data_IF_751149441319
#
_entry.id   IF_751149441319
#
_cell.length_a   1.000
_cell.length_b   1.000
_cell.length_c   1.000
_cell.angle_alpha   90.00
_cell.angle_beta   90.00
_cell.angle_gamma   90.00
#
_symmetry.space_group_name_H-M   'P 1'
#
loop_
_entity.id
_entity.type
_entity.pdbx_description
1 polymer ?
#
# COMPACT_ATOMS: atom_id res chain seq x y z
N UNK A 1 32.18 8.52 -0.77
CA UNK A 1 31.01 8.60 1.07
C UNK A 1 29.52 8.26 0.80
N UNK A 2 28.78 8.19 0.19
CA UNK A 2 27.78 7.37 0.27
C UNK A 2 27.93 6.08 -0.15
N UNK A 3 28.45 5.30 -1.29
CA UNK A 3 29.35 4.41 -1.79
C UNK A 3 29.63 3.49 -0.29
N UNK A 4 31.04 4.20 0.25
CA UNK A 4 31.58 3.38 1.13
C UNK A 4 30.86 3.25 2.23
N UNK A 5 29.92 4.19 2.96
CA UNK A 5 28.93 3.86 3.83
C UNK A 5 27.68 2.61 3.23
N UNK A 6 27.43 2.34 2.42
CA UNK A 6 26.61 1.32 2.17
C UNK A 6 27.30 -0.09 2.24
N UNK A 7 29.03 -0.16 2.00
CA UNK A 7 30.00 -1.24 2.32
C UNK A 7 29.77 -1.08 3.65
N UNK A 8 30.16 -1.06 4.17
CA UNK A 8 29.77 -0.56 6.12
C UNK A 8 28.34 -1.95 6.10
N UNK A 9 27.41 -1.59 5.72
CA UNK A 9 25.87 -1.87 5.92
C UNK A 9 26.19 -3.58 5.23
N UNK A 10 25.79 -4.58 6.14
CA UNK A 10 25.90 -6.01 6.19
C UNK A 10 24.48 -6.39 5.29
N UNK A 11 23.69 -6.06 5.65
CA UNK A 11 22.10 -6.11 5.81
C UNK A 11 21.09 -4.97 5.79
N UNK A 12 20.54 -4.95 4.30
CA UNK A 12 19.04 -4.21 4.95
C UNK A 12 18.05 -4.26 4.28
N UNK A 13 17.31 -4.79 5.24
CA UNK A 13 16.13 -5.20 5.02
C UNK A 13 14.47 -4.57 4.22
N UNK A 14 14.66 -3.41 4.56
CA UNK A 14 13.60 -2.67 4.63
C UNK A 14 14.50 -0.67 4.03
N UNK A 15 13.49 -0.55 3.38
CA UNK A 15 13.78 1.02 2.40
C UNK A 15 12.00 1.76 2.39
N UNK A 16 12.19 2.74 3.57
CA UNK A 16 10.88 3.68 3.03
C UNK A 16 11.59 4.83 2.89
N UNK A 17 11.43 5.68 1.75
CA UNK A 17 11.14 6.93 1.10
C UNK A 17 10.05 8.38 1.89
N UNK A 18 10.52 9.00 2.72
CA UNK A 18 10.08 10.26 3.51
C UNK A 18 10.06 11.36 3.22
N UNK A 19 9.43 12.09 2.75
CA UNK A 19 9.72 13.53 2.46
C UNK A 19 10.75 14.02 1.32
N UNK A 20 10.35 12.96 0.26
CA UNK A 20 11.86 13.47 -0.47
C UNK A 20 11.55 14.18 -1.43
N UNK A 21 12.10 15.26 -1.95
CA UNK A 21 11.88 16.37 -2.91
C UNK A 21 12.84 16.49 -4.08
N UNK A 22 13.96 15.04 -4.60
CA UNK A 22 14.22 14.63 -5.13
C UNK A 22 14.66 13.40 -4.97
N UNK A 23 14.50 12.34 -6.04
CA UNK A 23 15.05 11.03 -5.92
C UNK A 23 16.25 11.02 -7.01
N UNK A 24 17.48 10.43 -6.39
CA UNK A 24 18.34 10.38 -7.89
C UNK A 24 18.11 8.97 -8.27
N UNK A 25 17.73 8.73 -9.42
CA UNK A 25 17.63 7.21 -9.80
C UNK A 25 18.73 6.65 -9.77
N UNK A 26 20.03 7.01 -10.45
CA UNK A 26 21.47 6.04 -10.27
C UNK A 26 21.26 5.93 -8.73
N UNK A 27 21.30 6.78 -7.86
CA UNK A 27 21.52 6.33 -6.46
C UNK A 27 20.63 4.92 -5.78
N UNK A 28 19.20 5.33 -6.18
CA UNK A 28 18.61 4.19 -5.40
C UNK A 28 18.48 3.02 -6.41
N UNK A 29 19.03 2.59 -7.68
CA UNK A 29 19.32 1.65 -8.37
C UNK A 29 20.52 0.62 -8.12
N UNK A 30 21.30 1.95 -7.32
CA UNK A 30 22.57 0.82 -6.70
C UNK A 30 22.30 0.48 -5.47
N UNK A 31 21.51 0.96 -4.17
CA UNK A 31 20.73 0.62 -3.24
C UNK A 31 20.40 -0.74 -2.96
N UNK A 32 19.40 -0.91 -4.49
CA UNK A 32 18.66 -1.84 -4.82
C UNK A 32 19.54 -2.97 -4.85
N UNK A 33 20.09 -2.79 -6.29
CA UNK A 33 21.04 -3.91 -6.77
C UNK A 33 21.75 -4.59 -5.55
N UNK A 34 22.54 -3.88 -4.62
CA UNK A 34 23.01 -4.26 -3.15
C UNK A 34 22.40 -5.22 -2.33
N UNK A 35 21.20 -4.87 -2.49
CA UNK A 35 20.48 -5.43 -0.93
C UNK A 35 19.17 -6.09 -1.60
N UNK A 36 18.78 -6.21 -2.83
CA UNK A 36 17.70 -7.21 -3.60
C UNK A 36 17.56 -8.33 -2.97
N UNK A 37 18.44 -8.70 -2.95
CA UNK A 37 17.86 -10.23 -2.31
C UNK A 37 17.94 -10.83 -0.63
N UNK A 38 17.97 -9.56 -0.05
CA UNK A 38 17.86 -9.76 1.55
C UNK A 38 16.45 -8.30 1.67
N UNK A 39 16.42 -7.73 0.95
CA UNK A 39 15.04 -6.23 1.13
C UNK A 39 13.90 -6.90 0.74
N UNK A 40 12.89 -6.79 1.72
CA UNK A 40 11.64 -7.27 2.46
C UNK A 40 11.04 -6.65 2.74
N UNK A 41 10.99 -5.36 3.01
CA UNK A 41 10.11 -3.92 3.11
C UNK A 41 10.48 -3.06 2.14
N UNK A 42 9.76 -2.50 1.52
CA UNK A 42 9.66 -0.96 0.66
C UNK A 42 8.28 -0.37 0.78
N UNK A 43 8.56 0.87 0.53
CA UNK A 43 7.43 2.07 1.13
C UNK A 43 7.74 3.37 0.66
N UNK A 44 7.06 4.41 0.43
CA UNK A 44 6.98 5.79 -0.10
C UNK A 44 5.59 6.12 1.10
N UNK A 45 6.04 7.50 1.59
CA UNK A 45 5.21 7.86 2.80
C UNK A 45 4.02 8.17 2.16
N UNK A 46 2.58 8.66 2.55
CA UNK A 46 1.74 9.07 2.13
C UNK A 46 1.51 10.66 1.55
N UNK A 47 2.75 11.63 1.85
CA UNK A 47 3.09 12.81 1.67
C UNK A 47 4.22 12.95 0.15
N UNK A 48 4.08 12.67 -0.33
CA UNK A 48 4.61 13.15 -1.35
C UNK A 48 3.48 13.81 -2.48
N UNK A 49 4.42 15.22 -3.37
CA UNK A 49 3.75 16.15 -4.04
C UNK A 49 3.54 15.52 -5.35
N UNK A 50 3.00 15.25 -6.57
CA UNK A 50 2.47 15.21 -8.25
C UNK A 50 4.00 15.23 -8.80
N UNK A 51 4.77 16.13 -8.25
CA UNK A 51 5.92 16.00 -9.38
C UNK A 51 6.93 15.09 -9.45
N UNK A 52 6.63 14.05 -8.33
CA UNK A 52 7.24 12.94 -8.56
C UNK A 52 7.12 11.54 -9.17
N UNK A 53 5.99 11.68 -9.84
CA UNK A 53 5.29 10.54 -10.24
C UNK A 53 6.57 9.99 -11.04
N UNK A 54 7.75 10.31 -12.22
CA UNK A 54 8.01 9.67 -12.96
C UNK A 54 9.32 9.26 -12.51
N UNK A 55 10.23 9.57 -11.12
CA UNK A 55 11.21 9.09 -10.16
C UNK A 55 10.76 7.95 -9.70
N UNK A 56 9.39 7.89 -8.99
CA UNK A 56 8.37 7.04 -8.84
C UNK A 56 7.88 5.60 -9.22
N UNK A 57 7.99 5.85 -10.73
CA UNK A 57 7.64 4.96 -11.45
C UNK A 57 8.86 4.36 -11.45
N UNK A 58 10.04 4.92 -12.12
CA UNK A 58 11.60 4.56 -12.28
C UNK A 58 11.53 3.35 -11.02
N UNK A 59 11.71 3.89 -10.14
CA UNK A 59 12.37 3.05 -8.89
C UNK A 59 11.32 1.95 -9.11
N UNK A 60 9.99 1.99 -8.82
CA UNK A 60 8.56 0.64 -8.65
C UNK A 60 9.70 -0.12 -9.86
N UNK A 61 9.66 0.12 -11.51
CA UNK A 61 10.25 -0.53 -12.48
C UNK A 61 11.54 -1.42 -11.91
N UNK A 62 12.51 -0.72 -11.27
CA UNK A 62 13.91 -1.52 -10.90
C UNK A 62 13.81 -2.23 -9.97
N UNK A 63 12.82 -2.17 -8.31
CA UNK A 63 12.21 -3.12 -7.41
C UNK A 63 11.83 -4.20 -8.05
N UNK A 64 10.51 -3.75 -8.74
CA UNK A 64 9.79 -5.07 -9.42
C UNK A 64 11.05 -5.79 -10.16
N UNK A 65 11.74 -5.44 -10.62
CA UNK A 65 12.91 -6.51 -11.32
C UNK A 65 13.80 -7.31 -10.50
N UNK A 66 14.09 -6.61 -9.55
CA UNK A 66 15.22 -7.31 -8.82
C UNK A 66 15.01 -7.57 -7.18
N UNK A 67 14.26 -6.85 -6.43
CA UNK A 67 13.37 -7.40 -5.50
C UNK A 67 12.27 -8.35 -5.75
N UNK A 68 12.55 -9.74 -5.30
CA UNK A 68 12.09 -10.81 -5.33
C UNK A 68 11.01 -11.51 -3.49
N UNK A 69 11.52 -11.08 -2.56
CA UNK A 69 11.24 -11.09 -1.55
C UNK A 69 10.51 -10.34 -0.65
N UNK A 70 9.84 -9.49 -1.21
CA UNK A 70 9.28 -8.33 -0.35
C UNK A 70 7.89 -8.75 0.22
N UNK A 71 7.99 -8.32 1.79
CA UNK A 71 6.52 -9.06 2.75
C UNK A 71 6.29 -8.16 3.12
N UNK A 72 6.47 -7.09 3.12
CA UNK A 72 5.65 -5.26 3.48
C UNK A 72 5.72 -4.33 1.87
N UNK A 73 5.14 -4.06 1.78
CA UNK A 73 4.86 -3.13 0.75
C UNK A 73 3.91 -1.94 0.93
N UNK A 74 4.04 -0.61 0.61
CA UNK A 74 3.67 0.81 1.24
C UNK A 74 3.66 1.48 -0.21
N UNK A 75 2.73 1.80 -0.93
CA UNK A 75 2.67 2.02 -2.22
C UNK A 75 2.93 3.90 -1.83
N UNK A 76 2.21 4.29 -0.72
CA UNK A 76 2.08 5.92 -0.71
C UNK A 76 0.93 5.68 -1.59
N UNK A 77 0.90 7.29 -2.64
CA UNK A 77 -0.01 7.85 -3.25
C UNK A 77 -0.44 6.86 -4.47
N UNK A 78 -2.26 6.61 -4.56
CA UNK A 78 -1.91 5.36 -5.66
C UNK A 78 -1.33 6.19 -7.10
N UNK A 79 -0.73 5.15 -7.89
CA UNK A 79 -0.61 5.68 -9.30
C UNK A 79 -1.46 4.12 -9.81
N UNK A 80 -2.18 4.12 -10.57
CA UNK A 80 -3.13 3.22 -11.19
C UNK A 80 -2.42 1.68 -11.68
N UNK A 81 -1.40 1.81 -12.71
CA UNK A 81 -0.50 0.60 -12.75
C UNK A 81 0.46 -0.19 -12.37
N UNK A 82 1.29 0.50 -11.48
CA UNK A 82 2.50 0.43 -11.29
C UNK A 82 2.17 -0.54 -9.90
N UNK A 83 1.22 -0.34 -8.77
CA UNK A 83 0.64 -0.89 -7.78
C UNK A 83 0.07 -2.13 -8.42
N UNK A 84 -0.26 -2.69 -9.07
CA UNK A 84 -1.18 -3.94 -9.37
C UNK A 84 0.42 -5.01 -9.87
N UNK A 85 1.25 -4.30 -10.46
CA UNK A 85 2.57 -4.79 -11.29
C UNK A 85 3.72 -5.33 -10.44
N UNK A 86 3.60 -4.37 -9.13
CA UNK A 86 4.47 -4.66 -7.93
C UNK A 86 3.51 -5.79 -7.33
N UNK A 87 2.19 -6.09 -6.91
CA UNK A 87 1.81 -6.80 -6.04
C UNK A 87 2.12 -7.76 -6.71
N UNK A 88 1.56 -8.23 -7.90
CA UNK A 88 1.28 -9.27 -8.97
C UNK A 88 2.79 -10.10 -9.28
N UNK A 89 3.92 -9.24 -9.28
CA UNK A 89 5.46 -9.74 -9.12
C UNK A 89 6.10 -10.18 -7.54
N UNK A 90 5.61 -9.62 -6.45
CA UNK A 90 5.93 -10.35 -5.09
C UNK A 90 4.55 -11.28 -4.55
N UNK A 91 3.57 -11.66 -5.19
CA UNK A 91 2.51 -12.36 -4.93
C UNK A 91 3.05 -13.71 -4.32
N UNK A 92 3.88 -14.13 -4.49
CA UNK A 92 4.03 -15.50 -3.10
C UNK A 92 4.73 -14.86 -2.07
N UNK A 93 5.47 -13.37 -2.05
CA UNK A 93 6.10 -13.28 -0.89
C UNK A 93 5.41 -12.33 -0.20
N UNK A 94 4.28 -11.45 -0.70
CA UNK A 94 3.91 -10.03 0.19
C UNK A 94 2.80 -10.46 1.19
N UNK A 95 2.52 -10.15 2.53
CA UNK A 95 2.24 -10.23 3.23
C UNK A 95 1.73 -8.98 3.97
N UNK A 96 1.77 -8.10 3.97
CA UNK A 96 1.23 -6.96 4.48
C UNK A 96 1.51 -5.82 3.06
N UNK A 97 0.12 -4.99 2.93
CA UNK A 97 -0.13 -4.08 1.48
C UNK A 97 -0.55 -3.33 2.48
N UNK A 98 -0.15 -1.76 1.85
CA UNK A 98 -0.68 -0.71 2.35
C UNK A 98 -0.91 0.04 1.15
N UNK A 99 -1.71 0.91 1.03
CA UNK A 99 -2.35 1.86 -0.51
C UNK A 99 -3.00 2.76 0.37
N UNK A 100 -2.71 3.89 0.37
CA UNK A 100 -2.85 5.60 0.73
C UNK A 100 -2.95 6.73 -0.48
N UNK A 101 -3.90 7.27 -0.33
CA UNK A 101 -4.06 8.36 -1.17
C UNK A 101 -4.18 9.39 -0.21
N UNK A 102 -3.91 11.12 -0.84
CA UNK A 102 -4.00 12.15 0.33
C UNK A 102 -5.04 12.88 -0.20
N UNK A 103 -5.44 13.56 0.98
CA UNK A 103 -6.62 14.30 0.98
C UNK A 103 -6.43 15.68 0.06
N UNK A 104 -5.64 16.47 -0.41
CA UNK A 104 -5.16 17.32 -0.98
C UNK A 104 -5.88 17.65 -2.39
N UNK A 105 -5.58 16.21 -3.06
CA UNK A 105 -5.99 17.08 -4.73
C UNK A 105 -6.93 16.22 -5.31
N UNK A 106 -8.15 16.48 -5.66
CA UNK A 106 -9.66 16.27 -6.44
C UNK A 106 -9.23 14.80 -7.03
N UNK A 107 -7.73 15.28 -8.44
CA UNK A 107 -7.75 14.06 -9.18
C UNK A 107 -7.30 12.72 -8.26
N UNK A 108 -7.04 12.59 -6.90
CA UNK A 108 -7.04 11.15 -6.50
C UNK A 108 -8.49 10.57 -5.83
N UNK A 109 -9.90 11.29 -6.11
CA UNK A 109 -10.91 10.61 -5.73
C UNK A 109 -11.29 9.57 -7.15
N UNK A 110 -10.58 9.87 -8.22
CA UNK A 110 -11.18 9.16 -9.24
C UNK A 110 -10.04 7.34 -9.49
N UNK A 111 -8.75 8.07 -9.54
CA UNK A 111 -7.77 7.02 -8.69
C UNK A 111 -7.97 6.26 -7.64
N UNK A 112 -8.17 6.77 -6.81
CA UNK A 112 -8.89 5.57 -5.47
C UNK A 112 -10.09 4.70 -5.67
N UNK A 113 -11.05 5.50 -6.63
CA UNK A 113 -11.92 4.38 -6.77
C UNK A 113 -11.44 2.79 -7.65
N UNK A 114 -10.55 3.80 -9.05
CA UNK A 114 -10.32 2.59 -10.15
C UNK A 114 -9.05 1.60 -9.33
N UNK A 115 -8.45 2.48 -8.14
CA UNK A 115 -7.14 1.13 -7.55
C UNK A 115 -8.27 0.82 -6.59
N UNK A 116 -8.83 0.87 -5.76
CA UNK A 116 -9.93 -0.02 -4.91
C UNK A 116 -10.84 -1.30 -5.82
N UNK A 117 -10.88 -0.56 -6.87
CA UNK A 117 -11.95 -1.67 -7.90
C UNK A 117 -11.40 -2.65 -8.44
N UNK A 118 -10.56 -2.50 -8.71
CA UNK A 118 -8.80 -3.56 -9.36
C UNK A 118 -8.20 -4.32 -8.46
N UNK A 119 -8.05 -3.74 -7.21
CA UNK A 119 -6.71 -4.36 -6.64
C UNK A 119 -7.23 -6.10 -6.20
N UNK A 120 -8.54 -6.19 -6.49
CA UNK A 120 -8.86 -7.35 -5.66
C UNK A 120 -8.51 -8.27 -6.54
N UNK A 121 -8.64 -8.64 -7.65
CA UNK A 121 -8.40 -9.11 -8.56
C UNK A 121 -6.26 -9.77 -8.70
N UNK A 122 -5.82 -8.55 -8.71
CA UNK A 122 -4.10 -8.60 -8.37
C UNK A 122 -3.63 -9.12 -6.74
N UNK A 123 -4.02 -9.23 -5.93
CA UNK A 123 -4.12 -9.56 -4.22
C UNK A 123 -3.45 -11.27 -4.77
N UNK A 124 -2.23 -11.51 -3.69
CA UNK A 124 -1.94 -12.84 -3.61
C UNK A 124 -3.09 -13.66 -2.54
N UNK A 125 -3.10 -14.88 -3.03
CA UNK A 125 -3.87 -15.57 -2.33
C UNK A 125 -4.12 -15.63 -0.41
N UNK A 126 -3.29 -15.04 -0.11
CA UNK A 126 -3.25 -14.91 1.83
C UNK A 126 -2.85 -13.03 1.86
N UNK A 127 -3.28 -12.66 2.80
CA UNK A 127 -2.51 -11.43 3.44
C UNK A 127 -2.89 -11.63 4.91
N UNK A 128 -1.85 -11.41 5.77
CA UNK A 128 -1.92 -10.92 7.27
C UNK A 128 -2.10 -9.63 7.23
N UNK A 129 -2.18 -8.70 6.87
CA UNK A 129 -2.68 -7.42 6.51
C UNK A 129 -2.81 -6.95 5.50
N UNK A 130 -3.88 -6.02 5.35
CA UNK A 130 -4.39 -5.33 4.34
C UNK A 130 -4.69 -3.63 4.70
N UNK A 131 -4.18 -2.38 4.37
CA UNK A 131 -4.40 -1.63 4.87
C UNK A 131 -4.76 -0.21 3.73
N UNK A 132 -6.30 0.29 3.42
CA UNK A 132 -6.68 0.99 2.52
C UNK A 132 -6.79 2.51 3.00
N UNK A 133 -6.65 3.38 2.76
CA UNK A 133 -6.92 4.53 2.96
C UNK A 133 -7.17 5.25 1.65
N UNK A 134 -8.34 5.28 1.28
CA UNK A 134 -8.55 5.60 0.14
C UNK A 134 -9.60 6.79 -0.18
N UNK A 135 -9.88 7.31 -1.24
CA UNK A 135 -11.86 8.16 -1.51
C UNK A 135 -12.29 6.75 -2.44
N UNK A 136 -13.48 6.77 -1.71
CA UNK A 136 -14.22 5.34 -2.42
C UNK A 136 -15.88 5.58 -2.06
N UNK A 137 -17.00 5.23 -2.87
CA UNK A 137 -18.16 4.89 -2.85
C UNK A 137 -18.70 3.59 -2.28
N UNK A 138 -19.94 3.27 -1.93
CA UNK A 138 -20.27 1.78 -1.37
C UNK A 138 -19.90 0.68 -2.74
N UNK A 139 -20.35 1.35 -4.05
CA UNK A 139 -20.35 0.36 -4.99
C UNK A 139 -18.71 0.07 -5.35
N UNK A 140 -18.18 1.24 -5.35
CA UNK A 140 -16.33 0.70 -5.19
C UNK A 140 -15.80 -0.28 -4.10
N UNK A 141 -16.48 -0.13 -2.79
CA UNK A 141 -15.95 -0.84 -1.83
C UNK A 141 -17.02 -2.87 -2.44
N UNK A 142 -18.23 -2.67 -2.56
CA UNK A 142 -18.44 -3.90 -3.22
C UNK A 142 -18.02 -4.53 -4.51
N UNK A 143 -17.22 -3.88 -5.17
CA UNK A 143 -16.86 -4.45 -6.53
C UNK A 143 -15.23 -4.75 -5.90
N UNK A 144 -14.77 -4.33 -5.05
CA UNK A 144 -13.48 -4.62 -4.18
C UNK A 144 -13.34 -6.27 -3.29
N UNK A 145 -14.83 -6.37 -2.62
CA UNK A 145 -15.07 -7.19 -2.04
C UNK A 145 -15.16 -7.96 -2.93
N UNK A 146 -16.21 -8.38 -3.95
CA UNK A 146 -16.13 -9.19 -4.88
C UNK A 146 -15.03 -9.99 -5.42
N UNK A 147 -13.64 -9.00 -5.68
CA UNK A 147 -12.41 -9.43 -7.06
C UNK A 147 -12.27 -9.69 -5.90
N UNK A 148 -12.37 -9.40 -4.61
CA UNK A 148 -11.36 -10.35 -3.30
C UNK A 148 -11.91 -11.34 -2.69
N UNK A 149 -12.55 -12.12 -3.32
CA UNK A 149 -12.89 -13.81 -2.91
C UNK A 149 -12.09 -14.37 -2.56
N UNK A 150 -11.31 -14.88 -3.62
CA UNK A 150 -10.04 -15.66 -3.36
C UNK A 150 -9.25 -15.50 -2.36
N UNK A 151 -9.25 -14.61 -2.03
CA UNK A 151 -8.18 -13.87 -1.23
C UNK A 151 -8.77 -14.08 0.23
N UNK A 152 -7.47 -14.65 1.10
CA UNK A 152 -7.59 -15.01 2.91
C UNK A 152 -6.82 -13.47 3.44
N UNK A 153 -7.64 -12.39 4.13
CA UNK A 153 -7.55 -11.55 4.73
C UNK A 153 -7.37 -11.69 6.47
N UNK A 154 -6.50 -11.58 6.98
CA UNK A 154 -6.69 -11.59 8.22
C UNK A 154 -7.10 -10.93 8.68
N UNK A 155 -6.43 -9.41 8.54
CA UNK A 155 -6.83 -8.29 9.38
C UNK A 155 -6.58 -7.58 8.01
N UNK A 156 -7.78 -6.54 7.65
CA UNK A 156 -8.54 -5.75 6.83
C UNK A 156 -8.38 -4.16 7.95
N UNK A 157 -8.35 -3.35 7.04
CA UNK A 157 -8.54 -1.90 7.54
C UNK A 157 -8.79 -0.82 6.36
N UNK A 158 -10.04 -0.10 6.50
CA UNK A 158 -10.48 0.46 4.85
C UNK A 158 -10.95 1.95 6.10
N UNK A 159 -10.58 2.86 5.43
CA UNK A 159 -10.71 4.56 5.45
C UNK A 159 -10.78 4.78 4.33
N UNK A 160 -11.96 6.13 4.41
CA UNK A 160 -12.57 6.78 3.68
C UNK A 160 -11.99 8.12 4.11
N UNK A 161 -10.76 8.78 3.28
CA UNK A 161 -10.44 9.78 3.59
C UNK A 161 -11.27 11.03 3.28
N UNK A 162 -12.39 10.78 2.33
CA UNK A 162 -13.36 11.94 2.29
C UNK A 162 -14.62 12.17 3.24
N UNK A 163 -14.32 10.81 3.82
CA UNK A 163 -15.58 11.13 5.38
C UNK A 163 -16.77 10.96 4.90
N UNK A 164 -17.25 9.92 3.74
CA UNK A 164 -18.14 9.97 3.37
C UNK A 164 -18.71 8.74 4.14
N UNK A 165 -18.07 8.22 5.04
CA UNK A 165 -18.80 7.09 5.54
C UNK A 165 -19.03 7.71 6.88
N UNK A 166 -19.99 8.26 7.34
CA UNK A 166 -20.93 8.55 8.51
C UNK A 166 -21.10 7.49 9.54
N UNK A 167 -22.18 7.89 10.45
CA UNK A 167 -22.72 6.31 11.31
C UNK A 167 -23.68 5.32 10.73
N UNK A 168 -24.77 6.31 9.62
CA UNK A 168 -25.46 6.04 8.92
C UNK A 168 -24.79 4.77 7.99
N UNK A 169 -23.95 5.09 6.95
CA UNK A 169 -23.25 3.98 6.57
C UNK A 169 -22.80 3.04 7.24
N UNK A 170 -22.48 2.87 8.60
CA UNK A 170 -22.03 1.96 9.00
C UNK A 170 -23.14 0.69 9.26
N UNK A 171 -24.25 1.38 9.77
CA UNK A 171 -25.76 0.65 9.69
C UNK A 171 -26.15 0.36 8.31
N UNK A 172 -26.15 0.53 7.28
CA UNK A 172 -26.23 0.17 5.71
C UNK A 172 -26.02 -0.91 5.82
N UNK A 173 -24.39 -0.77 6.03
CA UNK A 173 -23.82 -1.98 5.60
C UNK A 173 -23.50 -3.01 6.65
N UNK A 174 -24.24 -3.30 7.61
CA UNK A 174 -24.34 -3.78 9.40
C UNK A 174 -24.60 -5.15 8.60
N UNK A 175 -25.58 -5.62 7.54
CA UNK A 175 -25.76 -7.24 6.58
C UNK A 175 -24.16 -7.40 6.37
N UNK A 176 -23.48 -6.36 5.57
CA UNK A 176 -22.63 -7.01 5.14
C UNK A 176 -21.32 -6.80 6.21
N UNK A 177 -20.87 -5.93 6.83
CA UNK A 177 -19.89 -5.61 7.79
C UNK A 177 -19.90 -6.80 8.92
N UNK A 178 -21.29 -7.60 8.81
CA UNK A 178 -21.85 -8.70 9.97
C UNK A 178 -21.17 -10.06 8.99
N UNK A 179 -21.55 -10.34 7.81
CA UNK A 179 -20.77 -10.88 6.81
C UNK A 179 -19.40 -10.33 6.71
N UNK A 180 -18.77 -9.69 6.59
CA UNK A 180 -16.89 -9.35 7.02
C UNK A 180 -16.78 -10.10 8.40
N UNK A 181 -17.25 -9.99 9.04
CA UNK A 181 -16.80 -10.47 10.67
C UNK A 181 -16.77 -11.84 9.94
N UNK A 182 -17.56 -12.39 9.56
CA UNK A 182 -17.77 -14.23 9.75
C UNK A 182 -16.45 -14.59 8.76
N UNK A 183 -15.89 -13.12 8.13
CA UNK A 183 -14.67 -13.38 7.25
C UNK A 183 -13.62 -13.25 8.06
N UNK A 184 -13.10 -12.80 8.86
CA UNK A 184 -12.10 -11.90 10.16
C UNK A 184 -11.96 -10.31 9.73
N UNK A 185 -13.12 -10.07 8.87
CA UNK A 185 -12.86 -8.09 8.65
C UNK A 185 -12.90 -7.64 9.72
N UNK A 186 -12.04 -6.45 9.78
CA UNK A 186 -12.31 -5.44 10.75
C UNK A 186 -12.56 -4.13 10.01
N UNK A 187 -13.79 -3.71 10.02
CA UNK A 187 -14.28 -2.00 9.36
C UNK A 187 -14.36 -1.95 10.71
N UNK A 188 -13.34 -0.04 10.32
CA UNK A 188 -13.16 0.91 11.56
C UNK A 188 -13.71 2.39 10.72
N UNK A 189 -13.73 3.21 11.60
CA UNK A 189 -13.92 4.77 11.17
C UNK A 189 -12.68 5.31 10.96
N UNK A 190 -12.36 6.24 10.29
CA UNK A 190 -11.68 6.79 10.03
C UNK A 190 -11.24 7.49 11.28
N UNK A 191 -12.29 7.89 11.99
CA UNK A 191 -11.51 8.76 13.50
C UNK A 191 -10.84 7.87 14.16
N UNK A 192 -11.21 6.44 14.64
CA UNK A 192 -10.94 5.54 15.40
C UNK A 192 -9.44 4.76 14.95
N UNK A 193 -9.13 5.09 13.75
CA UNK A 193 -7.92 5.12 13.35
C UNK A 193 -6.98 6.31 14.16
N UNK A 194 -6.17 5.97 15.00
CA UNK A 194 -5.29 7.00 15.69
C UNK A 194 -3.87 7.18 15.29
N UNK A 195 -3.79 6.22 13.78
CA UNK A 195 -2.63 5.91 13.56
C UNK A 195 -2.42 6.23 11.78
N UNK A 196 -1.85 7.07 11.41
CA UNK A 196 -1.42 6.96 10.05
C UNK A 196 -0.01 5.87 10.00
N UNK A 197 -0.02 5.05 8.74
CA UNK A 197 0.71 3.95 8.22
C UNK A 197 2.07 3.97 8.99
N UNK A 198 2.76 4.83 9.23
CA UNK A 198 3.65 4.86 10.19
C UNK A 198 3.89 4.27 11.50
N UNK A 199 3.07 3.90 11.90
CA UNK A 199 2.86 3.34 13.27
C UNK A 199 2.99 1.69 12.56
N UNK A 200 2.70 1.30 11.88
CA UNK A 200 3.39 -0.32 11.11
C UNK A 200 4.54 -0.34 11.60
N UNK A 201 5.28 0.93 11.24
CA UNK A 201 7.02 0.16 10.95
C UNK A 201 7.23 0.61 12.87
N UNK A 202 7.10 1.57 13.42
CA UNK A 202 7.25 1.65 14.62
C UNK A 202 6.69 0.25 15.32
N UNK A 203 5.01 -0.92 15.12
CA UNK A 203 4.57 -1.99 16.35
C UNK A 203 5.56 -3.11 15.97
N UNK A 204 5.82 -3.35 14.63
CA UNK A 204 6.04 -4.63 13.52
C UNK A 204 7.28 -4.87 13.44
N UNK A 205 8.57 -3.42 13.55
CA UNK A 205 10.07 -3.49 13.75
C UNK A 205 10.35 -3.77 15.32
#
# INVERSE_FOLDING_TARGET
ILQEVFDQLNVLESIHILYCNSLNSDFVQQIIKKFSDCLENFGFASMMFNEYNEPKRQLFEFITKYCKNIRYFDSGIPDDNIIYLFIENNQNNINYLTIEANTYNTDYEELSSIVLQNLGQVLPSKLEYLCLSLSFTISDLEIFLKNSQNTFIKKLLISDIVGRLDNEFLFTLRNEVNEFKLHNIIVKEFHDLHSSPCIFIDNYF
#
